data_IF_507199668560
#
_entry.id   IF_507199668560
#
_cell.length_a   1.000
_cell.length_b   1.000
_cell.length_c   1.000
_cell.angle_alpha   90.00
_cell.angle_beta   90.00
_cell.angle_gamma   90.00
#
_symmetry.space_group_name_H-M   'P 1'
#
loop_
_entity.id
_entity.type
_entity.pdbx_description
1 polymer ?
#
# COMPACT_ATOMS: atom_id res chain seq x y z
N UNK A 1 17.00 6.05 -7.34
CA UNK A 1 16.36 4.83 -6.57
C UNK A 1 15.36 5.15 -5.39
N UNK A 2 15.38 6.22 -5.18
CA UNK A 2 13.75 6.02 -4.23
C UNK A 2 12.55 6.19 -4.37
N UNK A 3 12.23 6.56 -5.71
CA UNK A 3 11.28 6.82 -6.66
C UNK A 3 10.17 5.11 -6.41
N UNK A 4 11.23 4.35 -6.76
CA UNK A 4 10.75 2.89 -7.21
C UNK A 4 10.25 2.45 -5.89
N UNK A 5 11.04 2.81 -4.85
CA UNK A 5 11.14 2.55 -3.54
C UNK A 5 9.36 2.59 -2.61
N UNK A 6 9.41 3.90 -3.02
CA UNK A 6 8.19 4.64 -2.28
C UNK A 6 6.68 3.92 -3.09
N UNK A 7 7.39 4.06 -4.49
CA UNK A 7 6.24 3.40 -5.54
C UNK A 7 5.24 1.81 -4.91
N UNK A 8 6.44 1.51 -4.66
CA UNK A 8 5.71 -0.40 -4.15
C UNK A 8 4.81 -0.26 -2.92
N UNK A 9 5.10 0.48 -1.70
CA UNK A 9 4.33 0.54 -0.86
C UNK A 9 3.11 1.63 -1.22
N UNK A 10 2.86 2.63 -2.22
CA UNK A 10 2.39 3.26 -2.70
C UNK A 10 1.62 2.40 -3.80
N UNK A 11 0.97 1.58 -3.56
CA UNK A 11 -0.06 0.64 -4.25
C UNK A 11 -1.11 0.62 -3.95
N UNK A 12 -2.27 -0.08 -5.13
CA UNK A 12 -3.25 -0.45 -4.63
C UNK A 12 -4.56 -0.80 -3.88
N UNK A 13 -3.44 -2.02 -2.97
CA UNK A 13 -4.14 -2.00 -1.28
C UNK A 13 -3.35 -1.00 -0.51
N UNK A 14 -2.89 0.18 -0.36
CA UNK A 14 -2.80 1.18 0.07
C UNK A 14 -4.04 2.09 -0.64
N UNK A 15 -4.10 2.32 -1.63
CA UNK A 15 -4.97 3.45 -1.76
C UNK A 15 -6.35 2.66 -1.56
N UNK A 16 -6.66 2.05 -2.35
CA UNK A 16 -8.44 1.41 -2.09
C UNK A 16 -8.44 0.95 -0.96
N UNK A 17 -7.64 0.21 -0.15
CA UNK A 17 -7.79 -0.52 1.55
C UNK A 17 -7.85 1.02 2.32
N UNK A 18 -7.08 1.99 1.80
CA UNK A 18 -7.08 3.18 3.05
C UNK A 18 -8.52 4.07 2.53
N UNK A 19 -8.90 4.26 1.72
CA UNK A 19 -10.30 4.43 1.17
C UNK A 19 -11.41 3.70 1.70
N UNK A 20 -11.22 1.96 1.62
CA UNK A 20 -12.26 1.52 2.30
C UNK A 20 -12.42 1.49 3.59
N UNK A 21 -11.25 1.38 4.26
CA UNK A 21 -11.10 1.81 5.74
C UNK A 21 -11.57 3.12 6.30
N UNK A 22 -11.27 4.25 5.54
CA UNK A 22 -12.46 5.60 6.02
C UNK A 22 -13.92 5.14 5.80
N UNK A 23 -13.75 4.71 4.70
CA UNK A 23 -15.35 4.30 4.18
C UNK A 23 -16.36 3.48 5.70
N UNK A 24 -15.32 2.44 5.67
CA UNK A 24 -15.76 1.31 7.28
C UNK A 24 -16.38 1.90 8.19
N UNK A 25 -17.87 1.98 8.86
CA UNK A 25 -18.48 2.64 10.24
C UNK A 25 -17.61 2.17 11.30
N UNK A 26 -16.91 0.99 11.38
CA UNK A 26 -16.04 0.16 12.30
C UNK A 26 -14.99 0.66 12.44
N UNK A 27 -14.05 0.79 11.42
CA UNK A 27 -12.98 1.17 11.34
C UNK A 27 -12.63 3.01 11.50
N UNK A 28 -13.08 3.17 10.09
CA UNK A 28 -12.67 5.02 10.16
C UNK A 28 -11.07 5.27 10.06
N UNK A 29 -11.24 6.58 10.50
CA UNK A 29 -9.68 7.48 10.00
C UNK A 29 -8.60 7.09 11.20
N UNK A 30 -8.73 6.59 12.57
CA UNK A 30 -8.36 5.84 13.64
C UNK A 30 -7.20 4.82 12.82
N UNK A 31 -8.04 3.97 12.23
CA UNK A 31 -7.20 2.36 11.81
C UNK A 31 -6.34 2.78 10.88
N UNK A 32 -6.67 3.86 9.90
CA UNK A 32 -6.45 3.98 8.71
C UNK A 32 -4.93 4.61 9.48
N UNK A 33 -4.79 5.12 10.88
CA UNK A 33 -3.90 6.08 10.86
C UNK A 33 -2.50 4.94 11.69
N UNK A 34 -3.36 3.55 12.15
CA UNK A 34 -2.56 2.64 12.58
C UNK A 34 -1.63 1.94 11.66
N UNK A 35 -2.36 2.09 9.95
CA UNK A 35 -1.90 1.36 9.03
C UNK A 35 -0.38 2.02 8.56
N UNK A 36 -1.02 3.28 8.33
CA UNK A 36 -0.06 4.08 7.75
C UNK A 36 1.21 4.45 8.31
N UNK A 37 1.36 4.50 10.17
CA UNK A 37 2.07 4.68 11.21
C UNK A 37 3.69 3.35 11.02
N UNK A 38 2.54 2.32 10.98
CA UNK A 38 3.29 1.57 10.86
C UNK A 38 4.26 0.99 9.85
N UNK A 39 3.40 1.58 8.25
CA UNK A 39 4.55 1.70 7.13
C UNK A 39 5.88 2.84 6.93
N UNK A 40 5.29 3.80 7.71
CA UNK A 40 6.09 4.38 7.88
C UNK A 40 7.03 4.48 8.90
N UNK A 41 6.89 3.78 10.05
CA UNK A 41 7.94 3.05 10.99
C UNK A 41 8.89 1.91 10.53
N UNK A 42 8.26 1.27 10.00
CA UNK A 42 8.71 -0.05 8.79
C UNK A 42 9.99 0.84 8.31
N UNK A 43 9.67 1.83 7.39
CA UNK A 43 10.56 2.52 6.53
C UNK A 43 12.04 2.99 7.24
N UNK A 44 11.55 3.61 8.37
CA UNK A 44 12.75 4.46 9.09
C UNK A 44 13.06 3.72 9.58
N UNK A 45 12.65 2.17 10.60
CA UNK A 45 13.30 1.10 11.00
C UNK A 45 14.08 0.29 10.02
N UNK A 46 13.65 0.31 8.85
CA UNK A 46 14.59 -0.63 7.79
C UNK A 46 15.89 0.32 7.34
N UNK A 47 15.84 1.49 6.97
CA UNK A 47 16.61 3.01 6.92
C UNK A 47 17.74 2.96 8.10
N UNK A 48 17.50 2.81 9.17
CA UNK A 48 18.36 3.04 10.56
C UNK A 48 18.76 1.50 10.76
N UNK A 49 18.44 0.38 11.04
CA UNK A 49 18.64 -0.34 11.24
C UNK A 49 19.28 -1.64 10.14
N UNK A 50 18.91 -1.63 9.12
CA UNK A 50 19.41 -2.38 7.71
C UNK A 50 19.77 -2.12 7.10
N UNK A 51 19.01 -1.01 6.32
CA UNK A 51 19.62 -0.58 4.80
C UNK A 51 21.54 -0.69 4.96
N UNK A 52 21.62 0.06 6.00
CA UNK A 52 23.35 0.26 6.13
C UNK A 52 24.15 -1.15 6.45
N UNK A 53 23.74 -2.02 7.53
CA UNK A 53 24.49 -3.39 7.48
C UNK A 53 24.68 -4.03 6.53
N UNK A 54 23.05 -4.17 5.76
CA UNK A 54 22.69 -5.28 4.78
C UNK A 54 23.56 -5.11 3.38
N UNK A 55 24.12 -3.69 3.25
CA UNK A 55 24.60 -2.99 2.27
C UNK A 55 26.16 -2.85 2.14
N UNK A 56 26.65 -2.82 3.21
CA UNK A 56 27.91 -2.76 3.29
C UNK A 56 28.72 -4.23 3.51
N UNK A 57 27.90 -5.44 3.62
CA UNK A 57 28.10 -7.05 3.92
C UNK A 57 27.51 -7.12 2.11
N UNK A 58 27.66 -6.02 2.03
CA UNK A 58 27.32 -6.65 0.12
C UNK A 58 25.98 -7.97 -0.20
N UNK A 59 25.12 -8.26 0.77
CA UNK A 59 24.24 -8.93 0.40
C UNK A 59 23.50 -8.86 -0.68
N UNK A 60 22.61 -10.00 -1.15
CA UNK A 60 22.23 -9.89 -2.88
C UNK A 60 20.58 -10.07 -2.46
N UNK A 61 20.62 -10.48 -1.45
CA UNK A 61 19.11 -11.16 -1.01
C UNK A 61 18.91 -10.58 0.76
N UNK A 62 17.44 -10.82 1.07
CA UNK A 62 17.14 -10.46 2.12
C UNK A 62 17.57 -12.54 3.30
N UNK A 63 17.68 -13.18 2.37
CA UNK A 63 18.00 -14.48 2.85
C UNK A 63 19.62 -14.71 3.28
N UNK A 64 20.34 -14.01 2.82
CA UNK A 64 21.90 -13.98 2.80
C UNK A 64 22.36 -14.01 4.45
N UNK A 65 22.08 -13.22 5.11
CA UNK A 65 22.22 -13.45 6.27
C UNK A 65 21.79 -14.14 7.56
N UNK A 66 20.72 -15.13 6.70
CA UNK A 66 19.92 -16.07 7.33
C UNK A 66 20.70 -17.70 6.92
N UNK A 67 20.98 -17.53 5.98
CA UNK A 67 22.08 -18.39 4.83
C UNK A 67 23.50 -18.38 6.12
N UNK A 68 23.71 -17.57 6.31
CA UNK A 68 24.96 -17.62 6.82
C UNK A 68 25.39 -18.10 8.50
N UNK A 69 24.03 -17.85 8.67
CA UNK A 69 23.92 -17.90 10.23
C UNK A 69 23.28 -19.26 10.64
N UNK A 70 22.56 -19.90 9.85
CA UNK A 70 21.37 -21.09 10.13
C UNK A 70 22.13 -22.13 8.98
N UNK A 71 22.48 -21.46 8.37
CA UNK A 71 23.12 -22.73 7.20
C UNK A 71 21.15 -22.94 5.63
N UNK A 72 21.45 -24.29 5.29
CA UNK A 72 21.00 -24.34 3.90
C UNK A 72 19.64 -25.11 4.24
N UNK A 73 19.55 -25.72 4.86
CA UNK A 73 17.89 -26.39 5.34
C UNK A 73 17.09 -25.38 6.14
N UNK A 74 17.10 -24.35 7.08
CA UNK A 74 15.79 -23.50 7.61
C UNK A 74 16.17 -22.35 6.44
N UNK A 75 16.94 -22.13 5.99
CA UNK A 75 16.65 -20.97 4.68
C UNK A 75 15.85 -21.51 4.00
N UNK A 76 16.12 -22.76 3.48
CA UNK A 76 15.51 -23.27 2.21
C UNK A 76 13.58 -23.16 2.81
N UNK A 77 13.32 -23.20 3.73
CA UNK A 77 12.05 -23.59 4.61
C UNK A 77 11.65 -21.99 4.26
N UNK A 78 12.33 -21.16 4.97
CA UNK A 78 11.80 -19.62 5.10
C UNK A 78 11.71 -19.25 3.52
N UNK A 79 12.43 -19.74 2.76
CA UNK A 79 12.63 -19.17 1.04
C UNK A 79 11.26 -19.85 0.63
N UNK A 80 10.90 -21.15 0.77
CA UNK A 80 9.81 -21.90 0.20
C UNK A 80 8.27 -20.75 0.66
N UNK A 81 8.50 -20.62 2.41
CA UNK A 81 7.43 -19.99 2.84
C UNK A 81 7.31 -18.26 2.45
N UNK A 82 8.60 -17.64 2.01
CA UNK A 82 7.83 -15.96 1.55
C UNK A 82 7.59 -16.21 0.01
N UNK A 83 7.72 -17.08 -1.08
CA UNK A 83 7.17 -17.46 -1.68
C UNK A 83 5.78 -17.76 -2.25
N UNK A 84 5.22 -18.26 -0.68
CA UNK A 84 4.10 -18.77 -0.90
C UNK A 84 3.34 -17.61 -0.40
N UNK A 85 3.70 -16.62 0.47
CA UNK A 85 3.34 -15.24 0.91
C UNK A 85 3.17 -14.14 -0.21
N UNK A 86 3.93 -14.25 -1.27
CA UNK A 86 4.08 -13.25 -2.25
C UNK A 86 3.00 -13.97 -3.22
N UNK A 87 2.92 -15.44 -4.07
CA UNK A 87 1.84 -15.50 -4.66
C UNK A 87 0.92 -15.02 -4.26
N UNK A 88 -0.01 -15.14 -2.67
CA UNK A 88 -0.80 -14.83 -2.23
C UNK A 88 -1.22 -13.34 -2.30
N UNK A 89 -0.14 -12.27 -2.41
CA UNK A 89 -0.20 -11.38 -2.05
C UNK A 89 -0.29 -10.68 -3.70
N UNK A 90 0.32 -11.48 -4.75
CA UNK A 90 0.13 -10.81 -6.18
C UNK A 90 -1.11 -11.54 -6.73
N UNK A 91 -1.70 -12.48 -6.08
CA UNK A 91 -3.49 -12.91 -6.50
C UNK A 91 -4.14 -12.01 -6.11
N UNK A 92 -3.72 -11.51 -4.79
CA UNK A 92 -4.83 -10.40 -4.47
C UNK A 92 -4.80 -9.01 -5.29
N UNK A 93 -3.74 -8.80 -5.02
CA UNK A 93 -3.38 -7.27 -6.13
C UNK A 93 -4.01 -7.64 -7.56
N UNK A 94 -4.44 -8.79 -8.18
CA UNK A 94 -4.55 -9.03 -9.51
C UNK A 94 -6.32 -8.97 -9.86
N UNK A 95 -6.74 -9.47 -8.59
CA UNK A 95 -8.14 -9.65 -8.34
C UNK A 95 -8.60 -7.93 -7.78
N UNK A 96 -8.00 -7.21 -7.18
CA UNK A 96 -8.27 -5.81 -7.28
C UNK A 96 -7.98 -4.66 -8.28
N UNK A 97 -6.89 -5.23 -9.11
CA UNK A 97 -7.09 -4.77 -10.69
C UNK A 97 -7.66 -4.92 -11.12
N UNK A 98 -8.23 -6.45 -10.95
CA UNK A 98 -9.72 -6.65 -12.17
C UNK A 98 -11.02 -6.31 -11.65
N UNK A 99 -11.07 -6.24 -10.58
CA UNK A 99 -12.26 -5.54 -9.88
C UNK A 99 -12.44 -4.32 -10.69
N UNK A 100 -11.31 -3.21 -10.56
CA UNK A 100 -11.52 -1.68 -10.87
C UNK A 100 -11.57 -1.66 -12.04
N UNK A 101 -11.13 -2.80 -12.95
CA UNK A 101 -10.99 -2.61 -14.84
C UNK A 101 -12.79 -3.36 -15.24
N UNK A 102 -12.92 -3.84 -14.13
CA UNK A 102 -14.66 -4.09 -14.39
C UNK A 102 -15.55 -3.62 -14.41
N UNK A 103 -15.22 -2.20 -13.59
CA UNK A 103 -16.18 -1.32 -13.43
C UNK A 103 -16.29 -0.45 -14.57
N UNK A 104 -14.55 0.16 -15.22
CA UNK A 104 -14.19 1.24 -16.13
C UNK A 104 -15.03 0.77 -17.41
N UNK A 105 -14.53 -0.86 -18.04
CA UNK A 105 -14.93 -1.52 -18.88
C UNK A 105 -16.48 -1.93 -19.31
N UNK A 106 -16.89 -1.97 -17.83
CA UNK A 106 -18.08 -2.64 -17.93
C UNK A 106 -18.17 -4.36 -18.32
N UNK A 107 -17.27 -4.97 -18.06
CA UNK A 107 -17.19 -6.30 -18.92
C UNK A 107 -16.85 -7.40 -17.25
N UNK A 108 -16.93 -8.45 -17.70
CA UNK A 108 -17.50 -9.77 -16.65
C UNK A 108 -16.14 -9.79 -16.15
N UNK A 109 -16.15 -9.37 -14.97
CA UNK A 109 -14.99 -9.79 -13.86
C UNK A 109 -13.49 -10.35 -14.29
N UNK A 110 -14.14 -12.22 -14.33
CA UNK A 110 -13.57 -13.42 -15.00
C UNK A 110 -11.86 -12.67 -16.13
N UNK A 111 -13.16 -11.60 -17.24
CA UNK A 111 -11.93 -11.27 -18.24
C UNK A 111 -11.50 -10.41 -17.84
N UNK A 112 -11.98 -9.75 -17.23
CA UNK A 112 -10.95 -8.70 -16.56
C UNK A 112 -9.93 -9.09 -15.85
N UNK A 113 -9.43 -10.08 -14.96
CA UNK A 113 -8.44 -10.87 -14.45
C UNK A 113 -7.50 -11.19 -15.14
N UNK A 114 -8.11 -11.82 -16.59
CA UNK A 114 -7.17 -12.87 -17.51
C UNK A 114 -6.63 -11.73 -18.31
N UNK A 115 -7.22 -10.62 -18.65
CA UNK A 115 -6.72 -9.45 -19.58
C UNK A 115 -5.73 -9.02 -18.66
N UNK A 116 -5.61 -8.29 -17.46
CA UNK A 116 -4.67 -8.17 -16.47
C UNK A 116 -3.51 -8.57 -16.33
N UNK A 117 -3.59 -10.01 -16.25
CA UNK A 117 -2.66 -10.98 -15.54
C UNK A 117 -1.58 -11.13 -16.83
N UNK A 118 -1.95 -10.79 -18.06
CA UNK A 118 -1.44 -11.09 -19.51
C UNK A 118 -0.73 -10.01 -19.59
N UNK A 119 -1.38 -8.86 -19.44
CA UNK A 119 -0.81 -7.72 -19.39
C UNK A 119 0.65 -7.63 -18.93
N UNK A 120 0.44 -7.90 -17.58
CA UNK A 120 1.31 -7.87 -16.75
C UNK A 120 2.57 -8.81 -16.68
N UNK A 121 2.26 -9.89 -17.52
CA UNK A 121 3.71 -11.44 -17.16
C UNK A 121 3.56 -10.46 -18.32
N UNK A 122 3.28 -10.17 -19.90
CA UNK A 122 4.14 -9.19 -21.03
C UNK A 122 5.31 -7.97 -20.70
N UNK A 123 4.69 -6.96 -19.85
CA UNK A 123 5.64 -6.35 -19.90
C UNK A 123 6.29 -6.93 -18.64
N UNK A 124 6.50 -7.47 -17.21
CA UNK A 124 7.24 -8.23 -16.88
C UNK A 124 8.76 -8.93 -17.02
N UNK A 125 8.02 -10.09 -18.66
CA UNK A 125 9.08 -10.62 -19.31
C UNK A 125 9.94 -9.95 -20.43
N UNK A 126 9.64 -8.78 -20.89
CA UNK A 126 10.27 -7.92 -21.70
C UNK A 126 11.22 -6.58 -21.24
N UNK A 127 10.84 -6.58 -19.92
CA UNK A 127 11.42 -5.22 -18.94
C UNK A 127 12.68 -5.63 -18.28
N UNK A 128 12.69 -6.69 -17.48
CA UNK A 128 13.43 -7.10 -16.20
C UNK A 128 13.60 -5.81 -15.03
N UNK A 129 14.59 -6.00 -14.32
CA UNK A 129 14.36 -5.02 -13.31
C UNK A 129 14.46 -3.61 -13.20
N UNK A 130 14.82 -3.40 -14.59
CA UNK A 130 15.61 -1.96 -15.22
C UNK A 130 14.27 -1.40 -15.32
N UNK A 131 13.55 -2.25 -16.25
CA UNK A 131 11.96 -1.77 -17.02
C UNK A 131 11.15 -1.55 -15.77
N UNK A 132 11.18 -1.99 -14.77
CA UNK A 132 9.57 -2.20 -13.36
C UNK A 132 10.67 -1.00 -12.80
N UNK A 133 11.82 -0.65 -12.63
CA UNK A 133 12.04 0.73 -11.92
C UNK A 133 11.32 2.09 -12.84
N UNK A 134 11.87 2.33 -14.30
CA UNK A 134 11.01 3.03 -14.47
C UNK A 134 9.76 2.85 -14.74
N UNK A 135 8.98 1.52 -14.78
CA UNK A 135 7.41 1.76 -14.77
C UNK A 135 6.99 2.28 -13.78
N UNK A 136 7.56 2.04 -12.75
CA UNK A 136 7.47 2.36 -11.08
C UNK A 136 7.37 4.09 -10.70
N UNK A 137 8.24 4.62 -11.46
CA UNK A 137 8.62 6.88 -11.45
C UNK A 137 7.57 6.80 -12.18
N UNK A 138 7.09 6.29 -13.46
CA UNK A 138 5.85 6.69 -13.95
C UNK A 138 4.67 6.52 -13.73
N UNK A 139 4.43 5.23 -12.99
CA UNK A 139 3.53 4.92 -12.26
C UNK A 139 3.15 6.11 -11.02
N UNK A 140 4.09 5.89 -9.76
CA UNK A 140 3.84 6.68 -9.09
C UNK A 140 3.68 8.06 -9.35
N UNK A 141 4.25 8.80 -10.75
CA UNK A 141 3.94 10.17 -11.54
C UNK A 141 2.20 10.29 -11.51
N UNK A 142 1.36 9.55 -12.34
CA UNK A 142 0.38 9.11 -13.02
C UNK A 142 -0.08 9.09 -11.31
N UNK A 143 -0.30 8.22 -10.82
CA UNK A 143 -1.15 8.22 -9.12
C UNK A 143 -1.21 8.96 -8.89
N UNK A 144 -0.03 10.02 -8.35
CA UNK A 144 -0.30 11.14 -7.71
C UNK A 144 -0.79 12.31 -8.73
N UNK A 145 -0.84 12.78 -10.01
CA UNK A 145 -1.28 13.49 -10.59
C UNK A 145 -3.02 13.40 -10.53
N UNK A 146 -3.37 12.03 -11.36
CA UNK A 146 -4.44 11.66 -10.73
C UNK A 146 -5.29 11.97 -9.49
N UNK A 147 -4.74 11.10 -8.28
CA UNK A 147 -5.54 11.22 -7.03
C UNK A 147 -5.65 12.46 -6.51
N UNK A 148 -4.70 13.52 -6.85
CA UNK A 148 -4.40 14.82 -6.59
C UNK A 148 -5.67 16.14 -7.41
N UNK A 149 -5.92 15.37 -8.54
CA UNK A 149 -7.00 15.92 -9.42
C UNK A 149 -8.47 15.31 -9.29
N UNK A 150 -8.54 14.09 -8.65
CA UNK A 150 -9.78 13.77 -8.46
C UNK A 150 -10.14 14.18 -6.89
N UNK A 151 -9.57 14.74 -5.94
CA UNK A 151 -10.01 14.98 -4.98
C UNK A 151 -10.76 16.66 -5.43
N UNK A 152 -10.67 17.35 -5.61
CA UNK A 152 -11.58 18.53 -6.13
C UNK A 152 -12.78 18.45 -6.65
N UNK A 153 -12.91 17.24 -7.27
CA UNK A 153 -14.11 17.01 -8.16
C UNK A 153 -14.80 16.14 -7.36
N UNK A 154 -14.42 15.21 -6.45
CA UNK A 154 -15.47 14.62 -5.70
C UNK A 154 -15.29 15.45 -4.43
N UNK A 155 -14.85 16.67 -3.64
CA UNK A 155 -14.98 17.29 -2.68
C UNK A 155 -16.28 18.11 -3.23
N UNK A 156 -16.54 18.66 -4.78
CA UNK A 156 -17.29 19.86 -5.40
C UNK A 156 -18.44 19.19 -5.94
N UNK A 157 -18.94 17.47 -5.48
CA UNK A 157 -19.85 16.91 -5.89
C UNK A 157 -21.31 17.10 -5.22
N UNK A 158 -22.10 17.87 -5.69
CA UNK A 158 -23.62 18.09 -5.21
C UNK A 158 -23.91 17.07 -4.23
N UNK A 159 -23.49 15.83 -3.99
CA UNK A 159 -24.16 14.42 -3.31
C UNK A 159 -23.80 14.46 -2.18
N UNK A 160 -22.23 15.25 -1.74
CA UNK A 160 -21.47 15.17 -0.67
C UNK A 160 -21.66 16.21 0.52
N UNK A 161 -22.48 16.12 1.48
CA UNK A 161 -21.93 16.93 2.42
C UNK A 161 -20.62 17.48 3.23
N UNK A 162 -20.28 18.86 3.94
CA UNK A 162 -18.93 19.03 4.06
C UNK A 162 -18.95 17.83 5.20
N UNK A 163 -17.41 17.12 4.46
CA UNK A 163 -17.03 16.21 5.54
C UNK A 163 -16.34 16.26 6.72
N UNK A 164 -16.45 17.83 7.20
CA UNK A 164 -16.22 18.44 8.43
C UNK A 164 -17.60 18.18 9.70
N UNK A 165 -18.63 18.21 8.64
CA UNK A 165 -19.33 17.72 9.40
C UNK A 165 -19.91 16.38 9.67
N UNK A 166 -19.35 15.67 8.69
CA UNK A 166 -19.64 13.87 8.84
C UNK A 166 -18.31 13.11 9.19
N UNK A 167 -17.57 14.35 10.01
CA UNK A 167 -16.19 14.05 10.69
C UNK A 167 -16.35 13.65 12.40
N UNK A 168 -17.23 14.60 13.13
CA UNK A 168 -17.54 14.04 13.95
C UNK A 168 -19.05 14.25 14.51
N UNK A 169 -20.02 14.07 13.34
CA UNK A 169 -21.60 14.11 13.75
C UNK A 169 -22.25 12.74 13.17
N UNK A 170 -22.83 12.02 13.29
CA UNK A 170 -23.45 10.88 12.83
C UNK A 170 -24.71 11.46 11.69
N UNK A 171 -23.94 12.05 10.71
CA UNK A 171 -25.05 12.15 9.37
C UNK A 171 -25.69 11.36 8.46
N UNK A 172 -24.58 10.66 8.06
CA UNK A 172 -24.89 9.51 7.37
C UNK A 172 -25.12 7.65 7.82
N UNK A 173 -23.64 7.76 8.65
CA UNK A 173 -22.95 6.63 8.84
C UNK A 173 -21.97 7.09 10.27
N UNK A 174 -21.59 6.23 11.36
CA UNK A 174 -20.78 6.69 12.29
C UNK A 174 -19.46 7.40 11.88
N UNK A 175 -19.09 8.62 12.65
CA UNK A 175 -17.96 9.64 12.28
C UNK A 175 -16.68 8.65 11.71
N UNK A 176 -16.61 9.05 9.99
CA UNK A 176 -15.04 8.79 9.59
C UNK A 176 -13.56 8.98 10.36
N UNK A 177 -14.15 9.54 11.17
CA UNK A 177 -13.01 9.93 12.24
C UNK A 177 -12.60 8.26 12.68
N UNK A 178 -13.59 7.81 13.37
CA UNK A 178 -13.72 6.93 14.08
C UNK A 178 -13.45 7.65 15.50
N UNK A 179 -13.21 6.31 16.59
CA UNK A 179 -12.86 6.46 18.07
C UNK A 179 -11.93 5.44 18.63
N UNK A 180 -11.14 5.36 19.36
CA UNK A 180 -10.26 4.37 19.34
C UNK A 180 -10.91 4.33 20.88
N UNK A 181 -11.96 3.11 20.87
CA UNK A 181 -12.06 2.33 22.30
C UNK A 181 -11.09 1.42 23.09
N UNK A 182 -10.83 1.86 24.34
CA UNK A 182 -9.94 1.33 25.15
C UNK A 182 -9.62 0.04 25.15
N UNK A 183 -10.80 -0.93 24.99
CA UNK A 183 -10.33 -2.52 24.57
C UNK A 183 -10.24 -2.60 23.09
N UNK A 184 -10.13 -2.05 22.22
CA UNK A 184 -9.72 -1.97 20.64
C UNK A 184 -7.64 -1.39 20.60
N UNK A 185 -7.90 -0.85 21.55
CA UNK A 185 -6.21 -0.17 21.76
C UNK A 185 -5.23 -1.51 21.34
N UNK A 186 -5.34 -2.36 22.14
CA UNK A 186 -4.07 -3.24 21.90
C UNK A 186 -3.95 -3.69 21.08
N UNK A 187 -6.00 -3.88 19.45
CA UNK A 187 -5.53 -4.06 18.55
C UNK A 187 -4.60 -3.32 17.48
N UNK A 188 -5.26 -2.12 18.15
CA UNK A 188 -4.76 -1.04 17.15
C UNK A 188 -3.02 -1.07 17.42
N UNK A 189 -2.33 -1.36 18.51
CA UNK A 189 -1.21 -1.12 18.63
C UNK A 189 -0.61 -2.64 18.14
N UNK A 190 -0.88 -3.67 17.98
CA UNK A 190 -0.69 -4.64 17.25
C UNK A 190 -0.92 -4.57 15.77
N UNK A 191 -1.74 -4.16 15.14
CA UNK A 191 -1.51 -3.91 13.58
C UNK A 191 -0.22 -2.81 13.44
N UNK A 192 -0.13 -1.68 14.33
CA UNK A 192 0.88 -1.18 14.12
C UNK A 192 2.48 -2.18 14.26
N UNK A 193 2.84 -2.29 14.96
CA UNK A 193 3.96 -3.58 15.10
C UNK A 193 3.98 -4.43 13.95
N UNK A 194 2.83 -5.27 14.07
CA UNK A 194 2.64 -6.13 12.39
C UNK A 194 3.26 -5.57 11.32
N UNK A 195 2.39 -4.08 11.02
CA UNK A 195 3.12 -3.23 9.77
C UNK A 195 4.88 -3.34 9.83
N UNK A 196 4.87 -2.06 10.83
CA UNK A 196 6.65 -1.94 11.10
C UNK A 196 7.41 -2.95 10.99
N UNK A 197 7.13 -4.24 11.53
CA UNK A 197 7.76 -5.37 11.75
C UNK A 197 7.33 -6.20 10.42
N UNK A 198 6.28 -6.32 10.06
CA UNK A 198 6.77 -7.34 8.82
C UNK A 198 7.10 -7.17 7.54
N UNK A 199 7.02 -5.32 7.25
CA UNK A 199 7.13 -4.69 6.02
C UNK A 199 8.68 -5.22 6.05
N UNK A 200 9.42 -5.03 6.83
CA UNK A 200 10.84 -5.68 6.98
C UNK A 200 11.44 -7.05 6.39
N UNK A 201 10.54 -7.62 6.46
CA UNK A 201 10.52 -8.99 6.46
C UNK A 201 9.89 -9.46 4.69
N UNK A 202 10.16 -8.17 3.78
CA UNK A 202 9.72 -8.52 2.24
C UNK A 202 10.70 -8.13 1.43
N UNK A 203 11.16 -9.32 1.11
CA UNK A 203 12.53 -8.87 -0.07
C UNK A 203 12.72 -8.01 -0.92
N UNK A 204 11.54 -7.18 -1.69
CA UNK A 204 11.24 -6.61 -2.33
C UNK A 204 12.10 -4.89 -1.86
N UNK A 205 11.50 -4.82 -0.62
CA UNK A 205 12.26 -3.48 0.21
C UNK A 205 13.97 -3.60 0.38
N UNK A 206 14.29 -5.39 0.67
CA UNK A 206 15.67 -4.88 0.93
C UNK A 206 16.38 -5.13 -0.67
N UNK A 207 16.03 -5.62 -1.44
CA UNK A 207 16.23 -5.74 -2.89
C UNK A 207 16.72 -3.89 -3.59
N UNK A 208 15.46 -3.40 -3.18
CA UNK A 208 15.40 -1.70 -3.83
C UNK A 208 16.33 -1.17 -3.03
N UNK A 209 16.62 -1.58 -1.32
CA UNK A 209 17.47 -0.88 -0.82
C UNK A 209 19.47 -1.04 -1.07
N UNK A 210 19.33 -2.18 -1.32
CA UNK A 210 20.74 -2.82 -1.82
C UNK A 210 21.29 -2.25 -3.45
N UNK A 211 19.74 -2.25 -4.46
CA UNK A 211 20.44 -1.49 -5.54
C UNK A 211 20.75 -0.02 -5.73
N UNK A 212 20.42 0.78 -4.54
CA UNK A 212 21.22 2.14 -4.21
C UNK A 212 22.71 2.15 -4.92
N UNK A 213 23.16 3.45 -4.17
CA UNK A 213 24.32 4.15 -4.68
C UNK A 213 25.67 3.74 -3.47
N UNK A 214 25.38 4.42 -2.74
CA UNK A 214 25.84 4.03 -1.14
C UNK A 214 24.66 3.37 0.16
N UNK A 215 25.52 3.47 1.35
CA UNK A 215 24.76 2.86 2.50
C UNK A 215 23.92 4.43 2.92
N UNK A 216 24.65 5.32 2.71
CA UNK A 216 23.74 6.60 3.04
C UNK A 216 23.04 6.66 2.20
N UNK A 217 23.06 6.95 0.64
CA UNK A 217 21.90 7.04 -0.48
C UNK A 217 20.94 5.81 0.15
N UNK A 218 21.18 5.00 0.62
CA UNK A 218 20.02 3.44 0.85
C UNK A 218 19.35 4.26 2.00
N UNK A 219 19.72 4.99 3.13
CA UNK A 219 19.20 5.60 4.16
C UNK A 219 18.32 6.46 3.66
N UNK A 220 18.56 7.73 3.64
CA UNK A 220 18.39 8.74 2.51
C UNK A 220 16.87 8.89 1.45
N UNK A 221 16.83 7.36 0.57
CA UNK A 221 16.23 6.90 0.11
C UNK A 221 14.84 6.30 0.91
N UNK A 222 14.80 5.15 2.04
CA UNK A 222 13.74 5.19 3.32
C UNK A 222 13.03 6.19 3.70
N UNK A 223 14.04 7.07 4.54
CA UNK A 223 13.56 8.30 5.01
C UNK A 223 12.92 9.22 4.15
N UNK A 224 13.28 9.27 2.77
CA UNK A 224 12.18 9.92 1.65
C UNK A 224 11.19 9.20 0.92
N UNK A 225 10.99 8.00 1.27
CA UNK A 225 10.44 6.97 1.07
C UNK A 225 9.07 7.66 2.42
N UNK A 226 9.28 7.09 3.50
CA UNK A 226 8.69 7.93 4.15
C UNK A 226 7.71 8.75 4.48
N UNK A 227 8.40 9.78 4.08
CA UNK A 227 7.63 11.50 3.33
C UNK A 227 6.71 11.70 2.85
N UNK A 228 7.10 10.66 1.41
CA UNK A 228 6.14 10.67 0.67
C UNK A 228 4.86 9.79 0.77
N UNK A 229 5.11 8.77 1.40
CA UNK A 229 4.00 7.90 1.90
C UNK A 229 3.06 8.58 2.53
N UNK A 230 3.13 9.72 3.37
CA UNK A 230 2.76 10.23 4.32
C UNK A 230 1.99 11.43 3.30
N UNK A 231 2.26 12.13 2.48
CA UNK A 231 1.61 13.19 1.11
C UNK A 231 0.72 12.16 0.71
N UNK A 232 1.04 10.80 0.04
CA UNK A 232 0.32 10.17 -0.89
C UNK A 232 -1.00 9.32 0.16
N UNK A 233 -0.87 9.25 1.31
CA UNK A 233 -1.86 9.26 2.44
C UNK A 233 -3.39 9.79 1.89
N UNK A 234 -3.18 11.23 2.06
CA UNK A 234 -4.26 12.24 2.29
C UNK A 234 -4.81 12.33 0.84
N UNK A 235 -4.92 11.84 0.02
CA UNK A 235 -5.84 11.93 -1.05
C UNK A 235 -6.91 11.10 -1.08
N UNK A 236 -6.63 9.40 -0.69
CA UNK A 236 -7.33 8.54 -0.41
C UNK A 236 -8.18 8.34 0.83
N UNK A 237 -7.53 8.82 2.03
CA UNK A 237 -8.36 9.19 3.03
C UNK A 237 -9.52 10.64 2.70
N UNK A 238 -9.50 11.31 1.78
CA UNK A 238 -10.17 12.55 1.50
C UNK A 238 -11.35 11.80 0.72
N UNK A 239 -10.87 10.74 -0.62
CA UNK A 239 -11.41 10.12 -1.47
C UNK A 239 -12.84 8.90 -0.27
N UNK A 240 -12.07 8.36 0.76
CA UNK A 240 -12.83 7.76 1.36
C UNK A 240 -14.10 8.67 2.00
N UNK A 241 -13.52 9.57 2.51
CA UNK A 241 -14.13 10.30 3.83
C UNK A 241 -15.36 11.22 2.52
N UNK A 242 -15.16 11.58 1.71
CA UNK A 242 -16.73 11.77 0.99
C UNK A 242 -17.08 10.97 0.58
N UNK A 243 -16.85 9.27 0.41
CA UNK A 243 -17.72 8.36 0.00
C UNK A 243 -18.31 8.09 1.32
N UNK A 244 -17.74 8.12 2.75
CA UNK A 244 -18.78 8.00 4.15
C UNK A 244 -19.71 9.38 3.78
N UNK A 245 -19.69 10.23 3.08
CA UNK A 245 -20.52 11.51 3.88
C UNK A 245 -21.48 11.82 2.30
N UNK A 246 -21.70 10.69 1.51
CA UNK A 246 -22.67 10.59 0.61
C UNK A 246 -23.89 9.88 0.85
N UNK A 247 -25.15 10.05 0.91
CA UNK A 247 -26.39 9.30 1.76
C UNK A 247 -26.91 8.37 0.99
N UNK A 248 -26.68 7.17 1.28
CA UNK A 248 -27.61 6.11 0.42
C UNK A 248 -28.26 5.81 -0.37
N UNK A 249 -27.40 6.07 -1.46
CA UNK A 249 -28.35 5.73 -3.01
C UNK A 249 -27.14 4.79 -3.44
N UNK A 250 -26.38 3.53 -2.84
CA UNK A 250 -25.45 3.19 -3.52
C UNK A 250 -25.27 1.57 -2.25
N UNK A 251 -26.15 1.74 -1.71
CA UNK A 251 -26.15 0.40 -1.06
C UNK A 251 -26.32 -1.17 -1.48
N UNK A 252 -26.77 -0.96 -2.57
CA UNK A 252 -27.19 -2.75 -2.61
C UNK A 252 -26.65 -3.01 -3.82
N UNK A 253 -25.96 -2.46 -4.82
CA UNK A 253 -25.40 -3.32 -6.35
C UNK A 253 -23.67 -2.93 -6.46
N UNK A 254 -22.74 -2.07 -5.88
CA UNK A 254 -21.65 -2.15 -6.14
C UNK A 254 -20.53 -1.92 -5.20
N UNK A 255 -20.31 -2.89 -4.25
CA UNK A 255 -19.47 -2.59 -3.42
C UNK A 255 -17.95 -2.98 -3.78
N UNK A 256 -17.97 -2.94 -5.88
CA UNK A 256 -16.15 -3.13 -5.95
C UNK A 256 -16.12 -1.59 -7.01
N UNK A 257 -16.89 -0.68 -7.02
CA UNK A 257 -16.44 0.85 -7.54
C UNK A 257 -15.97 1.89 -6.63
N UNK A 258 -14.93 1.09 -5.54
CA UNK A 258 -14.26 2.26 -5.53
C UNK A 258 -12.53 1.44 -5.41
#
# INVERSE_FOLDING_TARGET
MFVPLSATWIGEGFIIGTSEMVYDPSMGLVWVSSYILGEVLSLIIGGLFFAGPMRERRYLTMMDPFHIKYGKVPMTLFAVATLVTDILWVTSTLVSLGSTMSVILDLPFTICIWISAAVAIIYMLMGGLYSVAYTDVIQLILMFISLWFCVPFVLMSPSSVDITQTALNNTFQAPWLGKLEADKAWRWIDIVCVMALGCLGYQEFHQRTLSANSSATAKINCFAAAAVLLIFAIPPVLIGATAASTGNFYSQSNLFCL
#
